data_IF_553906132666
#
_entry.id   IF_553906132666
#
_cell.length_a   1.000
_cell.length_b   1.000
_cell.length_c   1.000
_cell.angle_alpha   90.00
_cell.angle_beta   90.00
_cell.angle_gamma   90.00
#
_symmetry.space_group_name_H-M   'P 1'
#
loop_
_entity.id
_entity.type
_entity.pdbx_description
1 polymer ?
#
# COMPACT_ATOMS: atom_id res chain seq x y z
N UNK A 1 20.01 -29.24 -11.60
CA UNK A 1 18.36 -29.66 -11.82
C UNK A 1 17.99 -29.32 -13.38
N UNK A 2 17.12 -29.97 -13.79
CA UNK A 2 16.57 -29.36 -15.11
C UNK A 2 15.70 -28.20 -14.55
N UNK A 3 16.20 -27.16 -15.96
CA UNK A 3 15.05 -25.93 -15.95
C UNK A 3 13.77 -25.80 -15.70
N UNK A 4 13.20 -25.03 -14.90
CA UNK A 4 11.54 -25.43 -14.33
C UNK A 4 11.19 -25.02 -15.76
N UNK A 5 10.07 -25.45 -15.75
CA UNK A 5 9.12 -24.79 -16.69
C UNK A 5 7.79 -24.48 -15.87
N UNK A 6 8.02 -23.06 -16.64
CA UNK A 6 6.77 -21.98 -16.30
C UNK A 6 7.45 -20.94 -15.56
N UNK A 7 5.99 -20.19 -15.39
CA UNK A 7 6.55 -18.58 -14.61
C UNK A 7 5.71 -19.18 -13.41
N UNK A 8 7.10 -18.51 -12.29
CA UNK A 8 6.46 -18.33 -10.69
C UNK A 8 5.88 -17.00 -10.52
N UNK A 9 4.40 -16.51 -9.83
CA UNK A 9 4.17 -15.52 -9.34
C UNK A 9 4.41 -15.92 -7.71
N UNK A 10 4.93 -14.79 -7.36
CA UNK A 10 5.13 -14.78 -5.79
C UNK A 10 4.21 -13.83 -4.82
N UNK A 11 3.12 -14.22 -4.35
CA UNK A 11 1.83 -13.80 -3.52
C UNK A 11 0.75 -13.68 -4.27
N UNK A 12 -0.36 -13.76 -3.36
CA UNK A 12 -1.90 -14.57 -4.19
C UNK A 12 -2.51 -12.97 -4.04
N UNK A 13 -2.27 -11.82 -3.31
CA UNK A 13 -3.07 -10.84 -3.35
C UNK A 13 -3.52 -10.31 -5.05
N UNK A 14 -4.09 -9.07 -4.97
CA UNK A 14 -4.21 -8.87 -6.56
C UNK A 14 -3.26 -8.30 -7.21
N UNK A 15 -2.14 -8.33 -7.12
CA UNK A 15 -1.62 -8.07 -8.15
C UNK A 15 -0.87 -9.78 -8.81
N UNK A 16 -0.94 -10.55 -7.44
CA UNK A 16 -0.45 -11.76 -8.21
C UNK A 16 -1.75 -12.48 -8.76
N UNK A 17 -2.63 -12.66 -8.18
CA UNK A 17 -3.72 -12.91 -9.11
C UNK A 17 -4.60 -12.28 -10.26
N UNK A 18 -4.38 -11.13 -10.31
CA UNK A 18 -4.37 -10.78 -11.91
C UNK A 18 -3.51 -11.16 -12.73
N UNK A 19 -2.15 -11.14 -12.47
CA UNK A 19 -1.04 -11.57 -13.14
C UNK A 19 -0.99 -12.92 -13.42
N UNK A 20 -0.81 -13.82 -12.77
CA UNK A 20 -1.50 -15.49 -12.69
C UNK A 20 -2.52 -15.84 -13.55
N UNK A 21 -3.85 -15.18 -13.63
CA UNK A 21 -4.58 -15.14 -14.05
C UNK A 21 -4.54 -14.37 -15.95
N UNK A 22 -3.76 -13.67 -16.24
CA UNK A 22 -3.40 -12.91 -17.33
C UNK A 22 -2.49 -14.45 -18.30
N UNK A 23 -1.39 -14.80 -17.16
CA UNK A 23 -0.33 -15.91 -17.75
C UNK A 23 -1.74 -17.00 -18.01
N UNK A 24 -2.56 -17.32 -17.34
CA UNK A 24 -3.23 -19.00 -17.46
C UNK A 24 -4.12 -18.44 -18.90
N UNK A 25 -4.60 -17.23 -18.79
CA UNK A 25 -5.69 -16.90 -20.69
C UNK A 25 -4.30 -16.73 -21.44
N UNK A 26 -3.37 -16.23 -21.32
CA UNK A 26 -2.16 -16.78 -22.56
C UNK A 26 -1.36 -17.65 -22.34
N UNK A 27 -2.48 -19.27 -22.11
CA UNK A 27 -1.80 -20.52 -22.34
C UNK A 27 -0.41 -20.62 -21.74
N UNK A 28 0.17 -19.85 -20.96
CA UNK A 28 1.22 -19.91 -19.74
C UNK A 28 1.41 -20.75 -19.13
N UNK A 29 2.36 -21.77 -19.00
CA UNK A 29 1.89 -22.33 -17.32
C UNK A 29 2.84 -21.71 -16.09
N UNK A 30 1.79 -21.56 -15.45
CA UNK A 30 1.96 -20.63 -14.17
C UNK A 30 2.15 -21.37 -12.81
N UNK A 31 3.06 -21.22 -11.99
CA UNK A 31 2.96 -21.41 -10.31
C UNK A 31 2.36 -20.52 -9.56
N UNK A 32 1.79 -20.36 -8.24
CA UNK A 32 1.74 -18.85 -7.23
C UNK A 32 1.54 -19.34 -6.09
N UNK A 33 2.66 -19.18 -5.64
CA UNK A 33 2.59 -19.02 -3.94
C UNK A 33 2.01 -17.92 -3.06
N UNK A 34 1.88 -18.29 -2.23
CA UNK A 34 1.29 -17.28 -1.41
C UNK A 34 2.09 -17.47 0.39
N UNK A 35 2.58 -17.02 1.23
CA UNK A 35 3.00 -16.92 2.64
C UNK A 35 2.05 -17.45 3.34
N UNK A 36 0.59 -16.60 3.66
CA UNK A 36 -0.18 -17.01 4.09
C UNK A 36 -1.28 -18.23 3.47
N UNK A 37 -2.00 -18.38 4.83
CA UNK A 37 -2.97 -19.59 4.67
C UNK A 37 -4.57 -18.93 3.78
N UNK A 38 -4.33 -18.00 3.28
CA UNK A 38 -5.35 -17.73 2.29
C UNK A 38 -5.28 -16.45 1.39
N UNK A 39 -6.19 -16.43 0.38
CA UNK A 39 -6.16 -15.41 -0.86
C UNK A 39 -6.50 -13.86 0.17
N UNK A 40 -5.44 -13.15 -0.89
CA UNK A 40 -5.73 -11.90 -0.25
C UNK A 40 -5.70 -11.25 1.47
N UNK A 41 -4.49 -11.87 1.91
CA UNK A 41 -4.08 -11.99 3.30
C UNK A 41 -3.87 -10.78 3.99
N UNK A 42 -3.41 -10.06 2.69
CA UNK A 42 -2.76 -8.42 2.68
C UNK A 42 -4.20 -7.68 2.91
N UNK A 43 -5.24 -7.98 2.29
CA UNK A 43 -6.01 -6.94 3.18
C UNK A 43 -7.07 -7.45 4.09
N UNK A 44 -7.07 -8.86 4.46
CA UNK A 44 -7.74 -9.45 5.60
C UNK A 44 -6.55 -8.91 6.96
N UNK A 45 -5.89 -8.60 6.71
CA UNK A 45 -4.58 -7.85 7.65
C UNK A 45 -4.69 -6.15 7.91
N UNK A 46 -5.88 -6.03 7.44
CA UNK A 46 -5.88 -4.43 7.48
C UNK A 46 -7.47 -4.09 8.42
N UNK A 47 -7.23 -3.31 8.91
CA UNK A 47 -8.38 -3.01 9.59
C UNK A 47 -9.70 -2.32 9.14
N UNK A 48 -11.01 -3.05 10.08
CA UNK A 48 -12.38 -3.24 9.56
C UNK A 48 -13.05 -2.38 8.71
N UNK A 49 -12.91 -1.00 9.11
CA UNK A 49 -13.33 -0.08 8.64
C UNK A 49 -12.76 0.52 6.91
N UNK A 50 -11.64 -0.40 7.01
CA UNK A 50 -11.33 0.34 5.84
C UNK A 50 -12.08 0.30 4.19
N UNK A 51 -12.32 1.22 3.36
CA UNK A 51 -12.62 1.08 2.22
C UNK A 51 -11.66 1.72 0.93
N UNK A 52 -11.86 1.06 -0.36
CA UNK A 52 -11.26 1.64 -1.20
C UNK A 52 -11.77 2.97 -1.53
N UNK A 53 -10.33 3.48 -1.65
CA UNK A 53 -10.27 5.13 -2.51
C UNK A 53 -10.61 5.38 -3.36
N UNK A 54 -10.35 4.37 -4.24
CA UNK A 54 -10.61 4.47 -5.69
C UNK A 54 -11.86 3.92 -5.99
N UNK A 55 -12.61 4.65 -7.03
CA UNK A 55 -13.77 3.79 -7.51
C UNK A 55 -14.01 2.38 -8.06
N UNK A 56 -14.96 1.84 -7.34
CA UNK A 56 -14.99 0.40 -7.96
C UNK A 56 -15.10 0.15 -9.20
N UNK A 57 -15.83 0.93 -9.60
CA UNK A 57 -15.66 0.24 -11.67
C UNK A 57 -14.16 0.47 -12.45
N UNK A 58 -12.86 1.65 -11.73
CA UNK A 58 -12.00 1.49 -12.06
C UNK A 58 -11.23 0.60 -11.49
N UNK A 59 -11.32 -0.48 -10.14
CA UNK A 59 -10.39 -1.04 -9.11
C UNK A 59 -10.96 -2.49 -9.64
N UNK A 60 -12.11 -2.82 -10.42
CA UNK A 60 -11.82 -4.14 -10.93
C UNK A 60 -10.55 -5.12 -11.71
N UNK A 61 -10.34 -6.38 -11.71
CA UNK A 61 -9.17 -6.85 -12.06
C UNK A 61 -9.29 -7.19 -13.42
N UNK A 62 -8.86 -7.65 -14.19
CA UNK A 62 -8.78 -8.32 -15.50
C UNK A 62 -9.97 -9.39 -15.89
N UNK A 63 -10.79 -8.95 -16.44
CA UNK A 63 -11.94 -10.02 -17.27
C UNK A 63 -12.93 -9.49 -16.09
N UNK A 64 -13.00 -9.71 -14.68
CA UNK A 64 -14.18 -9.29 -13.74
C UNK A 64 -13.86 -8.23 -13.27
N UNK A 65 -15.42 -7.60 -13.43
CA UNK A 65 -15.66 -6.30 -12.87
C UNK A 65 -16.35 -6.51 -11.05
N UNK A 66 -16.09 -5.62 -10.15
CA UNK A 66 -16.75 -5.88 -9.09
C UNK A 66 -18.27 -5.50 -8.53
N UNK A 67 -18.81 -5.73 -8.34
CA UNK A 67 -20.26 -6.27 -8.31
C UNK A 67 -20.64 -4.72 -7.70
N UNK A 68 -22.04 -4.28 -8.50
CA UNK A 68 -22.57 -2.98 -8.54
C UNK A 68 -23.15 -3.24 -6.47
N UNK A 69 -23.37 -4.47 -6.03
CA UNK A 69 -24.00 -4.68 -4.68
C UNK A 69 -23.08 -4.14 -3.78
N UNK A 70 -21.69 -4.09 -3.83
CA UNK A 70 -20.44 -3.73 -3.35
C UNK A 70 -19.96 -1.86 -2.84
N UNK A 71 -21.27 -1.01 -3.71
CA UNK A 71 -21.01 -0.12 -3.32
C UNK A 71 -20.14 0.73 -4.16
N UNK A 72 -19.89 2.06 -4.22
CA UNK A 72 -18.80 3.02 -4.98
C UNK A 72 -17.40 3.26 -4.27
N UNK A 73 -17.71 3.10 -3.14
CA UNK A 73 -16.47 2.94 -2.09
C UNK A 73 -16.72 1.11 -1.60
N UNK A 74 -15.32 0.26 -2.28
CA UNK A 74 -15.94 -1.05 -2.02
C UNK A 74 -14.88 -1.19 -0.44
N UNK A 75 -15.94 -1.80 0.30
CA UNK A 75 -15.13 -2.09 1.46
C UNK A 75 -14.56 -3.39 1.53
N UNK A 76 -13.11 -3.28 2.82
CA UNK A 76 -12.73 -4.69 3.03
C UNK A 76 -12.73 -5.94 2.65
N UNK A 77 -13.92 -6.34 3.07
CA UNK A 77 -14.32 -7.72 3.17
C UNK A 77 -15.11 -8.00 2.09
N UNK A 78 -15.90 -7.16 1.38
CA UNK A 78 -16.57 -7.26 -0.02
C UNK A 78 -15.20 -7.34 -1.16
N UNK A 79 -13.94 -6.36 -1.30
CA UNK A 79 -12.77 -7.18 -1.69
C UNK A 79 -12.30 -8.47 -1.76
N UNK A 80 -12.00 -8.53 -0.39
CA UNK A 80 -11.67 -9.37 -0.10
C UNK A 80 -12.35 -11.57 -0.43
N UNK A 81 -13.95 -10.76 -0.72
CA UNK A 81 -14.86 -12.16 -1.15
C UNK A 81 -14.19 -11.87 -2.49
N UNK A 82 -14.57 -10.57 -3.53
CA UNK A 82 -14.22 -10.60 -4.92
C UNK A 82 -12.97 -11.18 -5.27
N UNK A 83 -11.98 -11.00 -4.29
CA UNK A 83 -10.50 -11.86 -4.49
C UNK A 83 -10.49 -13.29 -4.75
N UNK A 84 -11.66 -13.77 -3.65
CA UNK A 84 -11.38 -15.05 -3.76
C UNK A 84 -12.21 -15.81 -4.86
N UNK A 85 -13.41 -15.41 -4.92
CA UNK A 85 -13.91 -15.10 -6.40
C UNK A 85 -13.54 -14.72 -7.65
N UNK A 86 -13.10 -14.12 -8.06
CA UNK A 86 -11.75 -14.09 -9.01
C UNK A 86 -10.77 -15.17 -8.91
N UNK A 87 -10.28 -16.00 -7.96
CA UNK A 87 -9.45 -16.75 -8.42
C UNK A 87 -9.87 -17.80 -8.30
N UNK A 88 -11.02 -18.13 -8.11
CA UNK A 88 -11.96 -19.37 -8.93
C UNK A 88 -12.48 -19.28 -9.86
N UNK A 89 -12.89 -18.02 -10.22
CA UNK A 89 -13.77 -18.17 -12.10
C UNK A 89 -11.98 -17.89 -12.86
N UNK A 90 -11.20 -17.37 -12.21
CA UNK A 90 -10.05 -17.58 -13.48
C UNK A 90 -9.55 -18.70 -13.46
N UNK A 91 -9.66 -20.21 -12.55
CA UNK A 91 -8.97 -21.52 -12.54
C UNK A 91 -7.83 -21.51 -11.66
N UNK A 92 -7.62 -20.36 -10.73
CA UNK A 92 -6.36 -20.42 -10.04
C UNK A 92 -6.49 -20.98 -8.67
N UNK A 93 -5.20 -22.03 -8.59
CA UNK A 93 -5.11 -22.75 -7.52
C UNK A 93 -3.91 -22.43 -6.68
N UNK A 94 -3.58 -20.94 -5.97
CA UNK A 94 -2.82 -20.82 -5.10
C UNK A 94 -2.09 -21.62 -4.09
N UNK A 95 -0.87 -22.12 -4.23
CA UNK A 95 -0.16 -22.76 -3.14
C UNK A 95 -0.01 -21.68 -1.81
N UNK A 96 -0.80 -22.11 -0.71
CA UNK A 96 -1.04 -21.22 0.70
C UNK A 96 -0.17 -22.18 1.16
N UNK A 97 0.25 -21.03 2.20
CA UNK A 97 1.04 -21.08 3.07
C UNK A 97 3.01 -21.84 2.86
N UNK A 98 3.42 -21.18 1.88
CA UNK A 98 4.74 -21.20 2.02
C UNK A 98 5.73 -19.99 0.98
N UNK A 99 6.61 -19.73 2.21
CA UNK A 99 7.68 -18.13 2.28
C UNK A 99 8.12 -18.72 1.18
N UNK A 100 8.69 -17.55 0.02
CA UNK A 100 9.56 -17.48 -0.69
C UNK A 100 10.94 -16.43 0.14
N UNK A 101 11.96 -16.80 0.38
CA UNK A 101 13.24 -16.68 1.50
C UNK A 101 13.67 -16.06 1.00
N UNK A 102 14.31 -16.44 -0.81
CA UNK A 102 15.07 -15.83 -1.49
C UNK A 102 15.41 -16.37 -2.91
N UNK A 103 16.15 -15.53 -3.88
CA UNK A 103 15.03 -15.52 -5.43
C UNK A 103 16.94 -15.68 -5.68
N UNK A 104 17.49 -16.53 -6.57
CA UNK A 104 18.66 -16.75 -6.91
C UNK A 104 19.01 -17.11 -8.56
N UNK A 105 20.00 -16.61 -9.24
CA UNK A 105 20.21 -16.99 -10.70
C UNK A 105 20.50 -18.41 -10.59
N UNK A 106 19.88 -19.02 -11.82
CA UNK A 106 20.07 -20.73 -11.98
C UNK A 106 21.19 -20.45 -13.12
N UNK A 107 22.19 -21.29 -13.10
CA UNK A 107 23.49 -21.44 -13.91
C UNK A 107 22.86 -21.50 -15.36
N UNK A 108 21.96 -22.38 -15.90
CA UNK A 108 21.33 -22.36 -17.29
C UNK A 108 20.61 -21.87 -17.39
N UNK A 109 20.39 -20.20 -17.17
CA UNK A 109 19.05 -19.42 -17.54
C UNK A 109 18.18 -19.69 -16.62
N UNK A 110 17.33 -18.51 -16.19
CA UNK A 110 15.90 -18.70 -15.18
C UNK A 110 16.49 -18.53 -13.53
N UNK A 111 15.65 -18.82 -12.85
CA UNK A 111 16.01 -18.59 -11.28
C UNK A 111 15.29 -20.05 -10.76
N UNK A 112 16.21 -19.82 -9.48
CA UNK A 112 16.21 -21.09 -8.08
C UNK A 112 15.65 -20.02 -7.22
N UNK A 113 15.00 -20.62 -6.40
CA UNK A 113 13.50 -19.80 -5.71
C UNK A 113 13.67 -20.61 -4.60
N UNK A 114 14.39 -20.22 -3.33
CA UNK A 114 14.29 -20.74 -2.24
C UNK A 114 13.01 -21.07 -1.21
N UNK A 115 12.34 -21.12 -0.89
CA UNK A 115 11.39 -21.56 -0.15
C UNK A 115 11.56 -22.30 1.41
N UNK A 116 10.39 -21.99 2.44
CA UNK A 116 10.18 -22.41 3.55
C UNK A 116 10.04 -24.19 3.51
N UNK A 117 9.92 -24.76 2.20
CA UNK A 117 9.89 -26.04 1.53
C UNK A 117 10.44 -26.67 0.46
N UNK A 118 11.83 -25.90 0.80
CA UNK A 118 13.21 -26.27 0.03
C UNK A 118 13.07 -25.46 -1.50
N UNK A 119 14.11 -26.07 -2.50
CA UNK A 119 14.36 -24.71 -3.81
C UNK A 119 13.39 -25.49 -5.05
N UNK A 120 13.21 -24.82 -5.29
CA UNK A 120 12.14 -24.75 -6.93
C UNK A 120 13.23 -24.27 -7.88
N UNK A 121 13.31 -24.91 -9.23
CA UNK A 121 13.66 -24.14 -10.35
C UNK A 121 12.09 -23.34 -11.52
N UNK A 122 12.58 -21.95 -11.62
CA UNK A 122 11.81 -21.96 -12.54
C UNK A 122 12.03 -20.78 -13.85
N UNK A 123 11.71 -21.04 -14.95
CA UNK A 123 12.39 -20.02 -16.10
C UNK A 123 12.15 -18.65 -15.80
N UNK A 124 10.86 -18.02 -15.48
CA UNK A 124 10.55 -16.30 -15.24
C UNK A 124 10.09 -16.38 -13.46
N UNK A 125 10.19 -15.29 -13.00
CA UNK A 125 9.44 -14.83 -11.90
C UNK A 125 8.91 -13.75 -11.41
N UNK A 126 7.64 -13.86 -11.01
CA UNK A 126 6.67 -12.04 -10.94
C UNK A 126 6.92 -11.86 -9.45
N UNK A 127 7.80 -11.16 -9.05
CA UNK A 127 7.23 -10.63 -7.37
C UNK A 127 5.96 -9.51 -7.44
N UNK A 128 5.08 -10.18 -6.89
CA UNK A 128 3.51 -9.25 -6.76
C UNK A 128 3.23 -9.52 -5.38
N UNK A 129 4.20 -9.07 -4.37
CA UNK A 129 4.20 -8.98 -2.79
C UNK A 129 3.42 -7.88 -2.52
N UNK A 130 3.40 -7.14 -3.02
CA UNK A 130 2.80 -5.39 -2.92
C UNK A 130 4.07 -4.54 -2.29
N UNK A 131 3.37 -3.26 -2.01
CA UNK A 131 4.17 -2.26 -1.63
C UNK A 131 4.51 -2.27 -0.47
N UNK A 132 3.39 -2.12 0.36
CA UNK A 132 3.13 -2.36 1.84
C UNK A 132 2.97 -3.84 2.70
N UNK A 133 4.66 -4.33 2.76
CA UNK A 133 4.96 -5.49 2.86
C UNK A 133 5.19 -5.74 4.50
N UNK A 134 6.49 -4.69 4.85
CA UNK A 134 6.80 -5.25 6.56
C UNK A 134 6.59 -3.89 6.83
N UNK A 135 5.98 -3.82 7.81
CA UNK A 135 5.80 -2.70 8.90
C UNK A 135 6.97 -1.78 9.19
N UNK A 136 6.94 -0.25 9.15
CA UNK A 136 8.23 0.00 10.22
C UNK A 136 7.57 0.70 10.79
N UNK A 137 8.26 0.34 12.30
CA UNK A 137 8.53 1.14 13.32
C UNK A 137 9.63 1.69 13.80
N UNK A 138 9.83 3.03 13.74
CA UNK A 138 11.24 3.91 13.69
C UNK A 138 11.79 3.53 15.55
N UNK A 139 12.95 3.68 15.03
CA UNK A 139 13.93 3.50 16.41
C UNK A 139 13.74 4.83 17.38
N UNK A 140 13.16 5.01 17.91
CA UNK A 140 12.73 6.12 18.76
C UNK A 140 13.57 5.95 20.39
N UNK A 141 14.02 6.72 20.97
CA UNK A 141 14.91 6.25 22.03
C UNK A 141 13.87 6.25 23.18
N UNK A 142 14.26 5.70 23.75
CA UNK A 142 13.26 5.32 25.29
C UNK A 142 11.64 4.85 24.59
N UNK A 143 11.64 4.40 23.65
CA UNK A 143 10.64 3.21 23.60
C UNK A 143 10.12 2.48 24.22
N UNK A 144 11.43 1.44 24.71
CA UNK A 144 11.20 0.18 26.03
C UNK A 144 10.83 0.59 27.00
N UNK A 145 10.68 2.05 27.61
CA UNK A 145 10.75 2.37 28.85
C UNK A 145 9.04 3.19 28.66
N UNK A 146 8.26 3.03 27.66
CA UNK A 146 6.57 3.57 27.64
C UNK A 146 5.96 2.39 27.99
N UNK A 147 5.37 2.89 29.60
CA UNK A 147 4.67 1.44 30.42
C UNK A 147 3.48 1.31 29.62
N UNK A 148 2.85 1.57 28.50
CA UNK A 148 1.82 1.21 27.79
C UNK A 148 1.66 0.77 26.23
N UNK A 149 0.39 0.75 25.82
CA UNK A 149 0.17 -0.42 24.49
C UNK A 149 1.35 0.67 23.42
N UNK A 150 1.97 -0.06 22.40
CA UNK A 150 2.32 0.78 20.94
C UNK A 150 2.04 -0.50 20.27
N UNK A 151 1.02 -0.22 18.90
CA UNK A 151 0.60 -0.88 17.95
C UNK A 151 1.17 -0.50 16.74
N UNK A 152 1.56 -0.95 15.77
CA UNK A 152 1.86 -0.59 14.65
C UNK A 152 0.31 -0.56 13.82
N UNK A 153 -0.10 0.20 12.81
CA UNK A 153 -1.29 0.24 12.41
C UNK A 153 -1.38 -1.41 11.26
N UNK A 154 -0.70 -2.19 11.35
CA UNK A 154 -0.81 -3.55 10.45
C UNK A 154 -1.11 -4.05 11.56
N UNK A 155 -0.98 -4.48 12.69
CA UNK A 155 -1.67 -5.20 14.16
C UNK A 155 -3.14 -4.17 14.31
N UNK A 156 -3.40 -2.96 14.32
CA UNK A 156 -4.72 -2.28 14.54
C UNK A 156 -5.73 -2.85 13.63
N UNK A 157 -7.19 -3.30 14.16
CA UNK A 157 -7.54 -3.80 13.81
C UNK A 157 -9.62 -2.90 14.10
N UNK A 158 -9.81 -2.62 14.78
CA UNK A 158 -11.03 -2.26 15.33
C UNK A 158 -10.98 -1.24 16.71
N UNK A 159 -11.75 0.03 17.22
CA UNK A 159 -11.40 0.85 17.65
C UNK A 159 -11.97 0.90 19.15
N UNK A 160 -12.65 -0.17 19.52
CA UNK A 160 -13.59 -0.82 20.99
C UNK A 160 -12.43 -0.69 22.12
N UNK A 161 -11.84 -1.29 21.63
CA UNK A 161 -10.50 -1.60 22.69
C UNK A 161 -9.94 0.01 23.29
N UNK A 162 -10.17 1.15 22.51
CA UNK A 162 -9.47 2.67 23.02
C UNK A 162 -11.15 3.53 23.34
N UNK A 163 -11.75 2.80 23.58
CA UNK A 163 -12.64 3.89 24.14
C UNK A 163 -13.19 4.62 25.24
N UNK A 164 -12.95 6.08 24.79
CA UNK A 164 -12.51 7.08 25.74
C UNK A 164 -11.09 7.15 26.11
N UNK A 165 -10.13 6.50 25.57
CA UNK A 165 -8.71 6.66 25.80
C UNK A 165 -7.99 7.97 25.05
N UNK A 166 -7.01 8.13 25.56
CA UNK A 166 -5.96 9.71 24.88
C UNK A 166 -5.32 8.52 23.81
N UNK A 167 -5.50 8.93 22.77
CA UNK A 167 -4.91 7.65 21.70
C UNK A 167 -3.80 8.58 21.24
N UNK A 168 -2.47 8.61 20.51
CA UNK A 168 -1.37 9.07 19.90
C UNK A 168 -1.45 8.50 19.01
N UNK A 169 -1.87 8.82 17.48
CA UNK A 169 -1.48 8.38 16.57
C UNK A 169 -0.35 8.81 15.22
N UNK A 170 1.13 8.28 15.38
CA UNK A 170 2.29 8.71 15.13
C UNK A 170 1.99 8.56 13.20
N UNK A 171 2.04 9.82 12.71
CA UNK A 171 2.03 9.57 11.05
C UNK A 171 0.85 10.38 10.85
N UNK A 172 0.91 10.82 9.26
CA UNK A 172 0.24 11.09 8.44
C UNK A 172 -0.48 11.34 7.02
N UNK A 173 -0.21 9.50 7.03
CA UNK A 173 -0.73 8.94 6.04
C UNK A 173 -1.99 8.56 5.50
N UNK A 174 -2.50 8.25 4.91
CA UNK A 174 -4.53 7.62 4.68
C UNK A 174 -4.40 6.71 5.97
N UNK A 175 -3.91 5.49 6.52
CA UNK A 175 -4.18 4.67 7.38
C UNK A 175 -3.65 5.35 8.53
N UNK A 176 -3.07 6.35 9.32
CA UNK A 176 -2.94 7.49 10.32
C UNK A 176 -4.50 8.17 10.46
N UNK A 177 -4.97 9.08 9.42
CA UNK A 177 -6.03 9.76 8.93
C UNK A 177 -7.59 8.87 9.21
N UNK A 178 -7.82 7.68 8.63
CA UNK A 178 -8.30 6.43 8.61
C UNK A 178 -8.55 6.15 10.28
N UNK A 179 -7.27 5.48 10.85
CA UNK A 179 -7.58 5.13 12.58
C UNK A 179 -8.28 6.30 13.53
N UNK A 180 -7.29 7.49 13.03
CA UNK A 180 -7.89 8.33 14.16
C UNK A 180 -9.27 8.75 13.86
N UNK A 181 -10.13 8.86 12.27
CA UNK A 181 -11.10 8.88 12.45
C UNK A 181 -12.01 7.71 12.76
N UNK A 182 -11.50 6.48 13.14
CA UNK A 182 -12.20 5.23 13.53
C UNK A 182 -12.38 5.12 15.37
N UNK A 183 -11.19 5.68 15.43
CA UNK A 183 -11.32 6.01 17.02
C UNK A 183 -12.06 6.96 17.47
N UNK A 184 -12.02 8.07 16.68
CA UNK A 184 -13.57 9.08 16.61
C UNK A 184 -14.76 8.55 17.32
N UNK A 185 -14.53 7.75 16.61
CA UNK A 185 -16.32 6.63 16.60
C UNK A 185 -17.12 5.97 17.92
N UNK A 186 -15.45 5.68 18.83
CA UNK A 186 -15.62 5.30 20.08
C UNK A 186 -15.56 5.98 21.28
N UNK A 187 -15.22 7.58 21.25
CA UNK A 187 -15.11 8.39 21.81
C UNK A 187 -13.74 8.88 22.33
N UNK A 188 -12.79 8.12 22.06
CA UNK A 188 -11.29 7.97 21.64
C UNK A 188 -10.96 9.49 21.70
N UNK A 189 -9.91 10.38 22.81
CA UNK A 189 -9.12 11.16 22.22
C UNK A 189 -8.21 11.11 21.55
N UNK A 190 -7.95 11.98 20.28
CA UNK A 190 -7.15 11.82 19.18
C UNK A 190 -5.98 12.50 18.90
N UNK A 191 -4.80 12.52 19.31
CA UNK A 191 -3.59 13.42 18.89
C UNK A 191 -2.87 12.99 17.35
N UNK A 192 -2.94 13.64 16.38
CA UNK A 192 -1.87 12.92 15.49
C UNK A 192 -0.90 13.48 15.52
N UNK A 193 0.48 13.20 15.81
CA UNK A 193 1.77 13.81 15.85
C UNK A 193 2.25 13.31 14.08
N UNK A 194 2.74 14.35 13.71
CA UNK A 194 2.45 14.83 12.11
C UNK A 194 4.45 15.11 12.07
N UNK A 195 4.97 14.41 11.64
CA UNK A 195 6.32 15.50 10.57
C UNK A 195 6.56 15.61 9.43
N UNK A 196 6.21 15.03 8.58
CA UNK A 196 5.53 16.23 7.16
C UNK A 196 4.36 16.77 7.25
N UNK A 197 3.87 17.72 6.69
CA UNK A 197 2.38 17.63 6.39
C UNK A 197 2.29 16.85 4.79
N UNK A 198 0.92 16.29 5.05
CA UNK A 198 0.82 15.62 3.92
C UNK A 198 -0.56 16.44 3.01
N UNK A 199 -0.25 15.74 1.60
CA UNK A 199 -1.45 16.47 0.48
C UNK A 199 -2.56 15.87 1.15
N UNK A 200 -3.48 16.32 0.99
CA UNK A 200 -4.73 16.05 1.01
C UNK A 200 -5.45 16.16 0.00
N UNK A 201 -6.15 15.20 -0.55
CA UNK A 201 -7.34 16.05 -1.20
C UNK A 201 -8.96 14.98 -1.13
N UNK A 202 -9.92 15.88 -1.42
CA UNK A 202 -11.54 14.94 -1.59
C UNK A 202 -11.47 13.54 -2.19
N UNK A 203 -12.11 13.20 -1.67
CA UNK A 203 -12.05 11.77 -2.80
C UNK A 203 -12.92 12.07 -3.57
N UNK A 204 -13.75 12.99 -4.06
CA UNK A 204 -14.73 13.60 -4.87
C UNK A 204 -15.23 14.73 -4.87
N UNK A 205 -15.34 15.64 -6.05
CA UNK A 205 -15.44 17.14 -6.38
C UNK A 205 -16.68 17.08 -7.12
N UNK A 206 -17.63 17.64 -6.77
CA UNK A 206 -18.70 17.75 -7.64
C UNK A 206 -19.65 16.41 -7.82
N UNK A 207 -19.12 15.66 -7.19
CA UNK A 207 -20.00 14.10 -7.28
C UNK A 207 -18.90 13.12 -8.23
N UNK A 208 -17.97 13.96 -9.02
CA UNK A 208 -16.79 13.36 -9.73
C UNK A 208 -15.59 13.16 -8.74
N UNK A 209 -15.09 11.54 -9.00
CA UNK A 209 -14.10 10.63 -8.08
C UNK A 209 -13.05 11.61 -8.86
N UNK A 210 -11.82 12.20 -7.75
CA UNK A 210 -10.81 12.80 -7.79
C UNK A 210 -9.47 11.81 -8.79
N UNK A 211 -9.80 10.37 -8.81
CA UNK A 211 -9.51 9.32 -9.65
C UNK A 211 -9.50 9.70 -10.94
N UNK A 212 -10.35 10.24 -11.46
CA UNK A 212 -10.36 10.42 -13.27
C UNK A 212 -9.71 11.56 -13.12
N UNK A 213 -9.66 13.16 -12.17
CA UNK A 213 -8.84 13.52 -12.75
C UNK A 213 -7.08 13.27 -12.66
N UNK A 214 -6.86 12.47 -11.93
CA UNK A 214 -5.35 11.84 -11.95
C UNK A 214 -5.31 10.88 -12.96
N UNK A 215 -6.25 10.09 -13.59
CA UNK A 215 -6.18 9.27 -14.93
C UNK A 215 -5.66 10.44 -15.95
N UNK A 216 -6.57 11.12 -16.42
CA UNK A 216 -6.74 12.37 -17.34
C UNK A 216 -5.33 12.73 -17.10
N UNK A 217 -4.98 13.05 -15.95
CA UNK A 217 -3.54 14.31 -16.18
C UNK A 217 -1.79 13.57 -15.84
N UNK A 218 -2.47 11.63 -15.81
CA UNK A 218 -1.26 10.72 -15.91
C UNK A 218 0.06 11.12 -16.96
N UNK A 219 -0.43 11.38 -18.00
CA UNK A 219 0.88 11.99 -19.06
C UNK A 219 0.87 13.60 -19.19
N UNK A 220 0.38 14.37 -18.13
CA UNK A 220 1.02 15.58 -18.33
C UNK A 220 1.98 16.01 -17.72
N UNK A 221 2.67 16.66 -18.15
CA UNK A 221 3.88 17.28 -16.86
C UNK A 221 3.84 17.94 -16.12
N UNK A 222 4.62 18.23 -14.74
CA UNK A 222 4.83 18.65 -13.81
C UNK A 222 4.07 20.11 -13.50
N UNK A 223 4.59 20.52 -14.30
CA UNK A 223 3.84 22.11 -14.35
C UNK A 223 2.62 22.35 -14.91
N UNK A 224 1.51 21.21 -15.40
CA UNK A 224 0.68 21.75 -15.48
C UNK A 224 -0.06 20.87 -14.19
N UNK A 225 0.73 19.38 -13.57
CA UNK A 225 -0.43 19.26 -13.06
C UNK A 225 -0.33 20.03 -12.19
N UNK A 226 0.83 20.41 -11.16
CA UNK A 226 0.92 20.98 -9.92
C UNK A 226 0.21 22.21 -9.64
N UNK A 227 0.09 23.22 -10.89
CA UNK A 227 -0.78 24.43 -10.36
C UNK A 227 -2.37 24.06 -10.53
N UNK A 228 -2.64 22.87 -11.28
CA UNK A 228 -4.06 22.52 -11.25
C UNK A 228 -4.64 21.64 -10.23
N UNK A 229 -3.70 20.36 -9.52
CA UNK A 229 -3.91 19.67 -8.35
C UNK A 229 -4.16 21.10 -7.13
N UNK A 230 -3.28 22.59 -6.98
CA UNK A 230 -3.21 23.59 -6.01
C UNK A 230 -4.20 23.81 -5.90
N UNK A 231 -4.90 24.31 -7.08
CA UNK A 231 -6.25 25.35 -7.47
C UNK A 231 -7.40 24.18 -6.85
N UNK A 232 -7.28 23.03 -7.27
CA UNK A 232 -8.34 21.94 -6.60
C UNK A 232 -8.44 21.85 -5.56
N UNK A 233 -7.25 21.73 -4.87
CA UNK A 233 -7.20 21.55 -3.44
C UNK A 233 -7.65 22.93 -2.43
N UNK A 234 -7.51 24.16 -3.18
CA UNK A 234 -7.70 25.60 -2.76
C UNK A 234 -9.02 25.52 -2.57
N UNK A 235 -9.81 25.11 -3.60
CA UNK A 235 -11.18 25.52 -3.61
C UNK A 235 -12.17 23.99 -2.91
N UNK A 236 -11.62 22.79 -2.85
CA UNK A 236 -11.75 22.04 -1.89
C UNK A 236 -11.60 21.82 -0.40
N UNK A 237 -10.25 22.04 -0.10
CA UNK A 237 -9.23 21.62 0.98
C UNK A 237 -9.27 23.15 2.05
N UNK A 238 -10.01 23.57 3.04
CA UNK A 238 -9.22 24.54 3.51
C UNK A 238 -8.18 24.53 4.03
N UNK A 239 -7.84 25.81 4.49
CA UNK A 239 -6.91 25.92 5.26
C UNK A 239 -6.82 25.35 7.06
N UNK A 240 -5.46 24.81 6.83
CA UNK A 240 -5.45 23.72 8.31
C UNK A 240 -4.03 24.68 8.85
N UNK A 241 -3.71 25.41 8.49
CA UNK A 241 -2.33 25.70 8.81
C UNK A 241 -2.29 26.39 10.01
N UNK A 242 -3.29 26.66 10.71
CA UNK A 242 -3.86 27.11 11.96
C UNK A 242 -3.75 25.86 13.02
N UNK A 243 -4.27 24.70 12.28
CA UNK A 243 -4.07 24.04 13.10
C UNK A 243 -2.92 22.53 12.94
N UNK A 244 -1.95 23.18 12.33
CA UNK A 244 -0.78 22.32 12.66
C UNK A 244 -0.38 21.98 11.22
N UNK A 245 -1.70 21.74 9.90
CA UNK A 245 -1.32 21.07 8.83
C UNK A 245 -1.32 21.67 7.71
N UNK A 246 -0.32 22.67 7.15
CA UNK A 246 0.19 23.92 6.45
C UNK A 246 0.49 22.98 4.74
N UNK A 247 -0.56 23.73 4.12
CA UNK A 247 -0.52 23.38 2.71
C UNK A 247 0.95 23.07 1.88
N UNK A 248 0.90 21.97 1.24
CA UNK A 248 2.27 21.76 0.38
C UNK A 248 2.02 22.62 -0.93
N UNK A 249 3.40 23.19 -1.23
CA UNK A 249 3.42 23.76 -2.02
C UNK A 249 3.16 23.20 -3.44
N UNK A 250 3.99 22.05 -3.78
CA UNK A 250 4.00 21.12 -5.55
C UNK A 250 3.57 19.80 -4.74
N UNK A 251 2.52 19.26 -4.39
CA UNK A 251 2.16 17.92 -3.85
C UNK A 251 2.43 16.99 -5.26
N UNK A 252 2.36 17.04 -6.17
CA UNK A 252 2.81 15.83 -7.60
C UNK A 252 4.75 15.64 -7.27
N UNK A 253 4.61 16.80 -7.40
CA UNK A 253 6.52 16.86 -7.09
C UNK A 253 7.09 16.20 -6.15
N UNK A 254 6.43 16.60 -4.48
CA UNK A 254 6.36 15.53 -3.38
C UNK A 254 6.19 14.45 -3.69
N UNK A 255 5.19 13.86 -4.41
CA UNK A 255 4.84 12.32 -4.43
C UNK A 255 5.89 11.80 -4.99
N UNK A 256 6.28 12.49 -6.61
CA UNK A 256 7.59 11.98 -7.32
C UNK A 256 9.02 11.39 -6.69
N UNK A 257 8.91 12.23 -5.66
CA UNK A 257 10.52 12.15 -4.85
C UNK A 257 10.56 11.22 -3.94
N UNK A 258 9.37 12.15 -3.11
CA UNK A 258 8.96 10.88 -1.84
C UNK A 258 8.46 9.19 -2.07
N UNK A 259 7.60 9.32 -2.93
CA UNK A 259 6.57 8.00 -3.53
C UNK A 259 5.80 8.37 -2.20
N UNK A 260 5.29 9.24 -1.36
CA UNK A 260 3.72 9.37 -0.75
C UNK A 260 3.16 9.73 -1.28
N UNK A 261 1.94 8.81 -1.45
CA UNK A 261 0.51 9.12 -2.03
C UNK A 261 -0.40 10.28 -0.75
N UNK A 262 -0.99 11.22 -1.75
CA UNK A 262 -1.62 11.80 -1.06
C UNK A 262 -3.10 11.41 0.00
N UNK A 263 -3.12 11.73 1.04
CA UNK A 263 -4.39 11.50 1.71
C UNK A 263 -6.00 11.89 0.81
N UNK A 264 -6.48 10.84 1.00
CA UNK A 264 -7.87 10.75 0.15
C UNK A 264 -8.88 11.05 1.66
N UNK A 265 -9.14 12.21 1.57
CA UNK A 265 -10.03 13.03 2.61
C UNK A 265 -11.42 12.22 3.06
N UNK A 266 -11.45 11.37 4.32
CA UNK A 266 -12.86 10.38 4.67
C UNK A 266 -13.29 11.26 5.66
N UNK A 267 -12.82 12.81 5.85
CA UNK A 267 -13.68 13.54 7.09
C UNK A 267 -12.64 13.88 8.18
N UNK A 268 -11.19 13.46 7.86
CA UNK A 268 -10.13 14.27 8.76
C UNK A 268 -9.94 15.54 8.91
N UNK A 269 -10.12 16.37 7.38
CA UNK A 269 -10.05 17.67 7.30
C UNK A 269 -11.04 18.33 8.14
N UNK A 270 -12.34 17.72 7.88
CA UNK A 270 -13.80 18.42 9.27
C UNK A 270 -12.90 17.84 10.68
N UNK A 271 -12.66 16.61 10.93
CA UNK A 271 -12.03 16.09 12.19
C UNK A 271 -11.26 17.40 13.11
N UNK A 272 -10.47 17.90 12.08
CA UNK A 272 -8.84 18.79 12.47
C UNK A 272 -9.92 20.04 12.87
N UNK A 273 -10.70 20.39 11.26
CA UNK A 273 -10.98 21.78 11.85
C UNK A 273 -11.92 22.43 12.65
N UNK A 274 -12.27 20.56 13.52
CA UNK A 274 -13.54 21.46 14.38
C UNK A 274 -12.76 21.03 15.87
N UNK A 275 -11.73 20.68 15.78
CA UNK A 275 -11.07 20.16 16.94
C UNK A 275 -10.96 19.09 17.48
N UNK A 276 -11.29 17.88 17.06
CA UNK A 276 -11.86 16.22 17.22
C UNK A 276 -10.30 15.68 17.28
N UNK A 277 -10.03 16.27 16.37
CA UNK A 277 -8.66 15.52 16.18
C UNK A 277 -6.89 16.68 16.11
N UNK A 278 -6.36 16.70 17.32
CA UNK A 278 -5.48 17.50 17.83
C UNK A 278 -4.10 17.46 16.72
N UNK A 279 -3.36 18.08 16.09
CA UNK A 279 -2.28 17.93 15.38
C UNK A 279 -1.34 18.41 16.40
N UNK A 280 0.00 17.70 16.12
CA UNK A 280 0.88 18.00 16.62
C UNK A 280 2.46 17.25 16.05
N UNK A 281 3.21 17.92 16.70
CA UNK A 281 4.42 18.15 15.55
C UNK A 281 5.13 16.27 15.81
N UNK A 282 6.04 16.11 15.56
CA UNK A 282 6.79 14.62 15.00
C UNK A 282 7.18 14.29 16.56
N UNK A 283 6.68 12.84 16.69
CA UNK A 283 7.20 11.88 17.77
C UNK A 283 8.81 11.65 17.39
N UNK A 284 9.94 12.24 18.69
CA UNK A 284 10.88 12.38 18.69
C UNK A 284 11.54 11.26 19.69
N UNK A 285 11.11 10.48 20.80
CA UNK A 285 11.08 9.98 22.12
C UNK A 285 10.24 9.66 22.75
N UNK A 286 10.73 9.14 24.11
CA UNK A 286 10.03 8.01 24.81
C UNK A 286 10.70 8.24 26.20
N UNK A 287 9.80 8.72 27.39
CA UNK A 287 10.38 9.02 28.37
C UNK A 287 9.54 8.18 29.83
N UNK A 288 9.16 7.55 29.87
CA UNK A 288 8.36 6.79 30.82
C UNK A 288 7.21 6.65 30.13
N UNK A 289 6.28 7.24 30.50
CA UNK A 289 4.42 7.46 29.86
C UNK A 289 4.36 8.69 29.10
N UNK A 290 5.62 9.25 29.23
CA UNK A 290 5.98 11.26 28.20
C UNK A 290 6.26 10.69 26.93
N UNK A 291 6.16 11.23 25.82
CA UNK A 291 6.25 10.82 24.58
C UNK A 291 6.24 12.94 24.11
N UNK A 292 7.76 12.57 23.72
CA UNK A 292 7.97 14.09 23.12
C UNK A 292 7.94 14.26 22.12
N UNK A 293 7.98 15.49 21.57
CA UNK A 293 7.67 16.10 20.41
C UNK A 293 8.78 16.98 19.85
N UNK A 294 8.88 16.91 18.62
CA UNK A 294 10.03 17.71 18.00
C UNK A 294 9.87 19.24 18.14
N UNK A 295 8.71 20.36 18.69
CA UNK A 295 8.80 21.50 19.14
C UNK A 295 9.16 21.55 20.49
N UNK A 296 9.38 20.40 21.00
CA UNK A 296 9.90 20.54 22.62
C UNK A 296 8.62 20.20 23.65
N UNK A 297 7.71 20.20 22.93
CA UNK A 297 6.24 19.41 23.72
C UNK A 297 5.90 18.20 24.38
N UNK A 298 5.24 17.80 24.89
CA UNK A 298 5.13 16.62 25.81
C UNK A 298 3.66 16.19 25.39
N UNK A 299 3.17 14.64 25.35
CA UNK A 299 1.91 14.26 25.45
C UNK A 299 2.15 12.91 26.52
N UNK A 300 1.02 12.74 26.98
CA UNK A 300 1.08 11.43 28.16
C UNK A 300 -0.68 10.73 27.50
N UNK A 301 -0.16 9.98 26.17
CA UNK A 301 -1.29 9.04 25.41
C UNK A 301 -1.75 7.79 26.20
N UNK A 302 -2.81 7.08 26.16
CA UNK A 302 -3.23 5.95 27.13
C UNK A 302 -2.57 4.70 26.14
N UNK A 303 -2.68 5.04 25.00
CA UNK A 303 -1.94 4.20 23.35
C UNK A 303 -1.28 5.17 22.35
N UNK A 304 -0.31 4.10 21.80
CA UNK A 304 0.28 4.85 21.00
C UNK A 304 0.41 3.85 19.46
N UNK A 305 -0.61 4.27 18.73
CA UNK A 305 -0.35 3.60 16.98
C UNK A 305 0.80 4.46 15.96
N UNK A 306 1.61 3.56 15.73
CA UNK A 306 2.32 3.82 15.01
C UNK A 306 2.16 3.51 13.09
N UNK A 307 0.95 5.08 12.90
CA UNK A 307 0.81 4.30 11.38
C UNK A 307 1.97 5.27 10.87
N UNK A 308 3.74 4.64 10.40
CA UNK A 308 4.63 5.19 10.32
C UNK A 308 5.16 4.32 8.89
N UNK A 309 4.31 3.70 8.21
CA UNK A 309 4.17 3.03 7.09
C UNK A 309 4.87 1.66 7.01
N UNK A 310 5.31 1.40 5.41
CA UNK A 310 5.88 -0.40 5.38
C UNK A 310 6.95 0.12 4.69
N UNK A 311 7.80 -1.36 4.26
CA UNK A 311 8.81 -1.52 3.81
C UNK A 311 8.05 -2.64 2.21
N UNK A 312 8.94 -2.65 1.20
CA UNK A 312 8.34 -3.68 0.06
C UNK A 312 8.97 -4.90 0.95
N UNK A 313 9.40 -5.06 1.61
CA UNK A 313 10.00 -6.99 2.03
C UNK A 313 10.92 -7.35 1.13
N UNK A 314 11.64 -6.85 -0.07
CA UNK A 314 12.47 -6.95 -1.23
C UNK A 314 13.64 -7.23 -1.00
N UNK A 315 14.25 -6.44 -0.12
CA UNK A 315 15.23 -6.73 -0.41
C UNK A 315 16.24 -7.96 0.35
N UNK A 316 15.72 -8.81 1.09
CA UNK A 316 15.75 -9.96 1.37
C UNK A 316 16.08 -10.99 0.55
N UNK A 317 14.83 -10.99 -0.55
CA UNK A 317 14.40 -11.74 -1.65
C UNK A 317 15.74 -11.52 -2.91
N UNK A 318 15.67 -10.24 -3.01
CA UNK A 318 16.51 -10.08 -4.56
C UNK A 318 17.23 -8.53 -4.01
N UNK A 319 17.68 -8.31 -3.07
CA UNK A 319 18.42 -6.93 -2.70
C UNK A 319 19.95 -7.41 -3.46
N UNK A 320 20.60 -8.38 -3.33
CA UNK A 320 21.91 -9.01 -3.60
C UNK A 320 21.91 -8.80 -5.12
N UNK A 321 20.78 -8.75 -5.88
CA UNK A 321 20.58 -8.97 -7.49
C UNK A 321 20.79 -7.86 -8.10
N UNK A 322 21.35 -6.88 -7.16
CA UNK A 322 21.06 -4.74 -7.93
C UNK A 322 20.23 -4.22 -8.91
N UNK A 323 18.77 -5.25 -8.67
CA UNK A 323 17.21 -4.42 -9.36
C UNK A 323 16.75 -3.89 -8.36
N UNK A 324 17.37 -3.45 -6.73
CA UNK A 324 16.68 -2.44 -6.32
C UNK A 324 17.26 -1.25 -5.85
N UNK A 325 16.26 -0.14 -5.69
CA UNK A 325 17.47 1.52 -5.52
C UNK A 325 17.22 1.18 -3.78
N UNK A 326 17.89 2.65 -3.89
CA UNK A 326 18.89 2.69 -2.03
C UNK A 326 17.60 2.64 -1.22
N UNK A 327 15.87 2.90 -1.81
CA UNK A 327 15.19 2.71 -0.74
C UNK A 327 14.19 1.36 -0.56
N UNK A 328 14.64 0.59 -1.45
CA UNK A 328 14.57 -1.07 -1.76
C UNK A 328 13.04 -1.13 -2.50
N UNK A 329 12.74 0.05 -3.20
CA UNK A 329 12.15 -0.26 -4.73
C UNK A 329 12.78 -0.89 -5.99
N UNK A 330 12.08 -1.69 -6.70
CA UNK A 330 12.20 -2.34 -8.21
C UNK A 330 12.95 -0.88 -8.74
N UNK A 331 13.94 -0.72 -9.80
CA UNK A 331 14.28 -0.28 -10.81
C UNK A 331 13.40 -0.49 -11.93
N UNK A 332 12.67 -1.75 -12.14
CA UNK A 332 11.58 -1.32 -13.14
C UNK A 332 10.22 -2.59 -12.46
N UNK A 333 9.17 -1.91 -13.37
CA UNK A 333 8.02 -2.59 -12.70
C UNK A 333 7.46 -2.53 -14.32
N UNK A 334 6.25 -3.99 -14.00
CA UNK A 334 5.32 -4.03 -14.96
C UNK A 334 5.99 -4.97 -15.97
N UNK A 335 5.91 -4.75 -17.34
CA UNK A 335 6.23 -5.71 -18.71
C UNK A 335 8.07 -5.22 -18.09
N UNK A 336 8.70 -4.18 -17.67
CA UNK A 336 9.88 -3.53 -18.09
C UNK A 336 10.72 -4.66 -17.22
N UNK A 337 11.94 -5.30 -17.92
CA UNK A 337 12.94 -6.34 -17.82
C UNK A 337 14.37 -5.39 -17.31
N UNK A 338 15.23 -5.48 -16.31
CA UNK A 338 16.02 -5.43 -15.82
C UNK A 338 17.48 -6.18 -17.03
N UNK A 339 18.16 -5.73 -18.21
CA UNK A 339 19.06 -6.60 -18.55
C UNK A 339 20.11 -7.33 -17.91
N UNK A 340 20.11 -7.13 -16.58
CA UNK A 340 20.83 -7.92 -15.82
C UNK A 340 19.81 -8.88 -15.01
N UNK A 341 18.35 -8.36 -14.84
CA UNK A 341 17.82 -9.85 -14.32
C UNK A 341 16.50 -10.12 -15.29
N UNK A 342 16.92 -10.35 -16.89
CA UNK A 342 15.75 -10.84 -17.67
C UNK A 342 15.09 -12.19 -16.91
N UNK A 343 14.02 -12.65 -17.36
CA UNK A 343 12.73 -13.18 -16.53
C UNK A 343 12.47 -13.13 -14.94
N UNK A 344 13.03 -11.69 -14.45
CA UNK A 344 12.56 -11.14 -13.26
C UNK A 344 11.62 -9.92 -13.48
N UNK A 345 10.17 -10.21 -12.81
CA UNK A 345 9.15 -8.91 -13.38
C UNK A 345 8.76 -8.66 -11.73
N UNK A 346 8.41 -6.87 -11.51
CA UNK A 346 7.66 -6.78 -10.42
C UNK A 346 6.30 -6.16 -10.76
N UNK A 347 4.99 -6.60 -10.41
CA UNK A 347 3.92 -6.04 -10.05
C UNK A 347 3.92 -5.30 -9.49
N UNK A 348 3.33 -3.99 -9.53
CA UNK A 348 2.45 -3.28 -8.86
C UNK A 348 3.26 -2.98 -7.23
N UNK A 349 4.57 -3.01 -6.60
CA UNK A 349 5.03 -2.75 -5.89
C UNK A 349 4.88 -1.06 -5.34
N UNK A 350 5.36 -0.34 -6.67
CA UNK A 350 6.02 1.12 -6.66
C UNK A 350 3.94 1.79 -6.12
N UNK A 351 4.11 2.79 -5.45
CA UNK A 351 2.71 3.56 -5.32
C UNK A 351 2.44 4.25 -6.51
N UNK A 352 1.03 4.31 -6.48
CA UNK A 352 0.68 5.15 -8.26
C UNK A 352 -0.36 5.94 -7.82
N UNK A 353 -0.82 7.18 -8.43
CA UNK A 353 -1.87 8.14 -8.40
C UNK A 353 -3.07 7.76 -8.71
N UNK A 354 -3.23 7.29 -10.09
CA UNK A 354 -4.21 6.52 -10.67
C UNK A 354 -4.90 5.08 -10.05
N UNK A 355 -4.14 5.18 -8.63
CA UNK A 355 -4.83 3.72 -7.90
C UNK A 355 -4.41 2.76 -8.18
N UNK A 356 -4.26 1.79 -7.11
CA UNK A 356 -3.33 0.68 -7.09
C UNK A 356 -3.95 -0.32 -8.14
N UNK A 357 -4.81 -0.67 -7.92
CA UNK A 357 -6.04 -1.82 -8.54
C UNK A 357 -6.08 -1.50 -9.76
N UNK A 358 -6.18 -0.64 -10.71
CA UNK A 358 -6.20 0.41 -11.94
C UNK A 358 -5.10 -0.16 -12.41
N UNK A 359 -3.68 0.06 -11.67
CA UNK A 359 -2.49 -0.07 -12.16
C UNK A 359 -1.89 -1.76 -12.41
N UNK A 360 -2.84 -2.46 -11.42
CA UNK A 360 -2.71 -3.99 -10.53
C UNK A 360 -2.86 -4.22 -12.44
N UNK A 361 -4.11 -3.98 -12.72
CA UNK A 361 -4.98 -4.51 -14.08
C UNK A 361 -4.20 -4.16 -15.43
N UNK A 362 -3.72 -3.48 -15.61
CA UNK A 362 -2.76 -2.76 -16.33
C UNK A 362 -1.29 -3.47 -16.38
N UNK A 363 -1.02 -3.32 -15.23
CA UNK A 363 0.91 -4.40 -15.41
C UNK A 363 0.57 -5.90 -15.71
N UNK A 364 -0.61 -6.28 -15.10
CA UNK A 364 -0.84 -7.37 -15.31
C UNK A 364 -1.18 -8.41 -16.30
N UNK A 365 -1.51 -7.24 -17.38
CA UNK A 365 -2.25 -7.90 -18.55
C UNK A 365 -0.58 -7.39 -19.69
N UNK A 366 0.14 -6.43 -19.12
CA UNK A 366 1.20 -5.86 -20.14
C UNK A 366 2.21 -7.69 -19.98
N UNK A 367 2.76 -7.88 -18.76
CA UNK A 367 3.50 -9.05 -17.86
C UNK A 367 3.10 -10.09 -18.74
N UNK A 368 1.74 -10.73 -18.74
CA UNK A 368 0.93 -11.62 -19.71
C UNK A 368 1.47 -11.56 -20.92
N UNK A 369 1.07 -10.70 -21.62
CA UNK A 369 1.38 -10.80 -23.10
C UNK A 369 2.96 -10.22 -22.96
N UNK A 370 3.76 -10.14 -22.42
CA UNK A 370 5.33 -9.96 -22.73
C UNK A 370 5.99 -11.32 -22.62
N UNK A 371 5.14 -12.43 -21.51
CA UNK A 371 5.78 -13.71 -21.02
C UNK A 371 5.29 -14.36 -22.53
N UNK A 372 3.85 -14.17 -22.69
CA UNK A 372 3.34 -14.78 -24.08
C UNK A 372 4.41 -14.59 -25.15
N UNK A 373 4.55 -13.54 -25.50
CA UNK A 373 5.62 -12.86 -26.93
C UNK A 373 6.83 -13.68 -26.68
N UNK A 374 7.33 -13.82 -25.50
CA UNK A 374 8.63 -14.17 -25.19
C UNK A 374 9.12 -16.18 -25.01
N UNK A 375 8.02 -16.77 -25.16
CA UNK A 375 7.77 -18.15 -24.81
C UNK A 375 8.21 -19.15 -26.36
#
# INVERSE_FOLDING_TARGET
>A
MEAGVGTLVVGAGSAGLATAAALVKAGQPVSLLEKADQIGASWAGRYDSLHLHTVRWLSGLPGFRIPRSYGRWVARDDLIHYLREYAELSGLRPELGVTVERIERAEDSGWLVVTDRGVRAFRRVVLATGGSHTPRLPDWPGLETFPREVVHSADYREPSAYAGRGVLVVGAGNSATEIALDLLSVGATVTLSVRTPPSILRREILGLPIQLLGLALIKAPPGVINPLVAATRRVSVPDLSAQGLPRIRNPYTQFKETGTVPIIDSGIVAAVRLGRVRVAAATVSFDGPRVRLSDGSTVEPDAVIAATGFTTGLVPLVGHLGVLDNRGWPLADGANELPSARGLYFVAIQPRIAGQLFEIARQARAVGEAIAAAA
#
